data_IF_912398630438
#
_entry.id   IF_912398630438
#
_cell.length_a   1.000
_cell.length_b   1.000
_cell.length_c   1.000
_cell.angle_alpha   90.00
_cell.angle_beta   90.00
_cell.angle_gamma   90.00
#
_symmetry.space_group_name_H-M   'P 1'
#
loop_
_entity.id
_entity.type
_entity.pdbx_description
1 polymer ?
#
# COMPACT_ATOMS: atom_id res chain seq x y z
N UNK A 1 -8.70 10.84 -17.50
CA UNK A 1 -9.39 12.16 -17.06
C UNK A 1 -8.67 12.58 -15.93
N UNK A 2 -8.42 13.61 -16.06
CA UNK A 2 -8.06 14.39 -14.93
C UNK A 2 -8.64 14.18 -13.01
N UNK A 3 -7.59 13.54 -12.28
CA UNK A 3 -7.73 13.96 -10.88
C UNK A 3 -8.71 15.02 -10.01
N UNK A 4 -9.76 14.80 -9.55
CA UNK A 4 -10.14 16.22 -8.69
C UNK A 4 -9.92 16.47 -7.74
N UNK A 5 -9.38 17.88 -6.96
CA UNK A 5 -9.06 17.99 -6.19
C UNK A 5 -9.08 17.35 -5.33
N UNK A 6 -10.15 16.82 -4.68
CA UNK A 6 -10.50 16.04 -3.40
C UNK A 6 -9.65 14.57 -3.33
N UNK A 7 -9.22 14.35 -4.81
CA UNK A 7 -8.37 13.26 -4.89
C UNK A 7 -7.48 13.75 -4.62
N UNK A 8 -6.42 14.73 -4.97
CA UNK A 8 -5.23 15.23 -5.20
C UNK A 8 -4.92 15.04 -3.72
N UNK A 9 -5.85 15.74 -2.51
CA UNK A 9 -5.64 16.13 -1.25
C UNK A 9 -5.78 14.64 -0.41
N UNK A 10 -6.53 13.76 -0.77
CA UNK A 10 -6.53 12.42 -0.40
C UNK A 10 -4.97 11.73 -0.72
N UNK A 11 -4.65 12.07 -1.81
CA UNK A 11 -3.04 11.56 -2.23
C UNK A 11 -1.98 11.72 -1.82
N UNK A 12 -1.89 13.38 -1.10
CA UNK A 12 -1.24 13.69 -0.50
C UNK A 12 -1.40 13.53 0.92
N UNK A 13 -2.07 13.23 1.44
CA UNK A 13 -2.78 13.20 2.75
C UNK A 13 -1.87 11.35 3.18
N UNK A 14 -2.20 10.80 1.96
CA UNK A 14 -1.73 9.39 2.18
C UNK A 14 -0.40 9.21 2.17
N UNK A 15 0.52 9.83 1.38
CA UNK A 15 1.67 9.87 1.40
C UNK A 15 2.39 10.52 2.42
N UNK A 16 1.89 11.97 3.03
CA UNK A 16 2.65 12.04 4.23
C UNK A 16 2.48 10.85 5.79
N UNK A 17 1.16 10.49 5.13
CA UNK A 17 1.21 9.18 6.38
C UNK A 17 2.08 8.22 6.50
N UNK A 18 2.31 7.72 4.89
CA UNK A 18 3.47 6.87 4.73
C UNK A 18 5.03 7.54 5.37
N UNK A 19 5.19 8.67 4.81
CA UNK A 19 6.43 9.57 5.66
C UNK A 19 6.79 9.66 7.07
N UNK A 20 5.03 9.85 7.83
CA UNK A 20 4.94 9.84 9.23
C UNK A 20 5.61 8.32 9.99
N UNK A 21 5.08 7.29 9.45
CA UNK A 21 5.21 6.16 9.60
C UNK A 21 6.70 5.58 9.26
N UNK A 22 7.50 6.00 8.47
CA UNK A 22 8.98 5.69 8.18
C UNK A 22 9.41 6.14 9.01
N UNK A 23 9.20 7.71 9.80
CA UNK A 23 10.48 8.92 10.30
C UNK A 23 9.90 7.85 12.08
N UNK A 24 8.60 7.26 12.25
CA UNK A 24 8.89 6.56 13.50
C UNK A 24 9.50 5.88 14.27
N UNK A 25 9.75 4.70 12.12
CA UNK A 25 9.98 3.97 12.24
C UNK A 25 11.42 3.75 12.26
N UNK A 26 12.46 5.05 12.03
CA UNK A 26 13.88 5.11 12.06
C UNK A 26 14.74 4.77 13.61
N UNK A 27 15.51 4.30 13.16
CA UNK A 27 16.51 4.05 14.01
C UNK A 27 17.07 5.06 15.51
N UNK A 28 17.83 5.74 14.18
CA UNK A 28 18.03 7.00 14.59
C UNK A 28 18.08 8.64 14.56
N UNK A 29 16.45 8.39 14.12
CA UNK A 29 15.19 9.48 13.83
C UNK A 29 15.53 10.02 12.56
N UNK A 30 16.62 9.54 11.57
CA UNK A 30 16.58 10.16 10.20
C UNK A 30 16.12 9.11 9.37
N UNK A 31 14.80 9.25 8.92
CA UNK A 31 14.37 8.05 7.66
C UNK A 31 14.37 8.29 6.37
N UNK A 32 14.84 6.86 5.48
CA UNK A 32 14.98 6.79 4.05
C UNK A 32 13.96 7.55 3.71
N UNK A 33 14.89 8.41 2.25
CA UNK A 33 13.58 8.94 0.89
C UNK A 33 12.46 7.90 0.53
N UNK A 34 11.53 8.37 1.10
CA UNK A 34 10.35 7.52 0.08
C UNK A 34 10.49 8.35 -0.95
N UNK A 35 10.54 7.16 -2.56
CA UNK A 35 10.86 7.50 -3.58
C UNK A 35 9.38 6.61 -4.18
N UNK A 36 9.12 5.46 -3.92
CA UNK A 36 7.10 5.03 -4.46
C UNK A 36 6.72 4.24 -3.30
N UNK A 37 5.90 3.77 -3.48
CA UNK A 37 4.71 3.06 -2.77
C UNK A 37 3.97 2.11 -3.87
N UNK A 38 3.22 1.10 -2.90
CA UNK A 38 2.08 0.67 -3.52
C UNK A 38 1.26 0.47 -2.09
N UNK A 39 -0.07 0.75 -2.03
CA UNK A 39 -1.23 0.54 -1.27
C UNK A 39 -2.29 -0.33 -1.70
N UNK A 40 -2.27 -1.69 -0.93
CA UNK A 40 -3.32 -2.90 -1.50
C UNK A 40 -4.67 -2.74 -0.89
N UNK A 41 -5.51 -2.59 -0.75
CA UNK A 41 -6.58 -2.39 0.38
C UNK A 41 -7.48 -2.90 -0.09
N UNK A 42 -8.41 -3.94 0.61
CA UNK A 42 -9.48 -5.23 0.71
C UNK A 42 -10.75 -4.28 1.55
N UNK A 43 -11.61 -4.09 0.35
CA UNK A 43 -12.57 -3.26 1.42
C UNK A 43 -14.27 -3.58 0.71
N UNK A 44 -15.22 -3.94 2.26
CA UNK A 44 -16.40 -4.72 1.84
C UNK A 44 -17.72 -3.91 1.95
N UNK A 45 -18.45 -3.70 1.38
CA UNK A 45 -20.05 -3.26 1.49
C UNK A 45 -20.57 -4.11 0.92
N UNK A 46 -22.31 -3.49 1.93
CA UNK A 46 -23.64 -4.36 1.40
C UNK A 46 -24.04 -4.05 0.28
N UNK A 47 -24.86 -4.81 -0.77
CA UNK A 47 -25.37 -4.24 -1.66
C UNK A 47 -26.81 -3.83 -1.43
N UNK A 48 -28.08 -3.69 -2.49
CA UNK A 48 -29.27 -3.03 -1.84
C UNK A 48 -29.89 -4.40 -1.34
N UNK A 49 -29.25 -5.83 -1.52
CA UNK A 49 -29.79 -7.05 -1.28
C UNK A 49 -29.49 -7.60 -0.06
N UNK A 50 -28.19 -7.01 0.79
CA UNK A 50 -27.65 -7.42 2.07
C UNK A 50 -26.73 -8.47 1.91
N UNK A 51 -26.24 -8.55 -0.09
CA UNK A 51 -25.38 -9.63 0.29
C UNK A 51 -23.60 -8.54 0.47
N UNK A 52 -22.77 -9.57 0.87
CA UNK A 52 -21.39 -8.55 1.20
C UNK A 52 -20.83 -8.72 -0.30
N UNK A 53 -20.67 -7.23 -0.69
CA UNK A 53 -19.48 -7.39 -2.00
C UNK A 53 -17.93 -6.82 -1.56
N UNK A 54 -17.67 -7.60 -1.60
CA UNK A 54 -15.61 -7.20 -2.01
C UNK A 54 -14.97 -6.59 -2.91
N UNK A 55 -14.33 -5.95 -2.72
CA UNK A 55 -13.38 -4.89 -3.35
C UNK A 55 -12.00 -5.34 -3.25
N UNK A 56 -10.91 -4.85 -4.43
CA UNK A 56 -9.93 -4.69 -3.92
C UNK A 56 -9.43 -3.64 -4.48
N UNK A 57 -8.56 -2.66 -3.86
CA UNK A 57 -8.24 -1.59 -4.00
C UNK A 57 -6.37 -1.32 -4.26
N UNK A 58 -5.94 -0.78 -5.07
CA UNK A 58 -4.62 -0.28 -5.53
C UNK A 58 -4.13 0.83 -5.72
N UNK A 59 -3.37 1.53 -4.36
CA UNK A 59 -2.74 3.03 -4.61
C UNK A 59 -1.70 3.23 -4.62
N UNK A 60 -0.84 3.90 -5.87
CA UNK A 60 -0.02 4.30 -6.01
C UNK A 60 0.81 6.01 -5.43
N UNK A 61 1.77 6.13 -5.60
CA UNK A 61 2.52 7.58 -5.38
C UNK A 61 2.06 8.22 -6.90
N UNK A 62 1.07 8.95 -6.69
CA UNK A 62 0.33 9.76 -7.71
C UNK A 62 0.25 8.72 -9.05
N UNK A 63 -0.08 9.46 -10.28
CA UNK A 63 0.08 8.91 -11.33
C UNK A 63 0.91 8.47 -12.30
N UNK A 64 2.21 8.40 -11.42
CA UNK A 64 3.42 8.23 -11.99
C UNK A 64 4.31 7.30 -11.86
N UNK A 65 3.91 6.32 -10.97
CA UNK A 65 4.56 4.95 -11.04
C UNK A 65 4.49 4.07 -12.24
N UNK A 66 5.39 3.66 -13.05
CA UNK A 66 5.14 2.65 -14.17
C UNK A 66 4.39 1.36 -13.41
N UNK A 67 3.69 0.25 -13.96
CA UNK A 67 3.12 -0.68 -13.66
C UNK A 67 3.57 -1.68 -13.48
N UNK A 68 5.15 -1.89 -14.19
CA UNK A 68 6.11 -3.11 -14.09
C UNK A 68 6.94 -2.44 -12.75
N UNK A 69 6.74 -1.51 -12.32
CA UNK A 69 7.16 -1.50 -10.76
C UNK A 69 6.45 -1.32 -9.73
N UNK A 70 5.14 -1.02 -9.80
CA UNK A 70 4.03 -1.32 -9.03
C UNK A 70 4.19 -3.03 -8.97
N UNK A 71 4.05 -4.01 -10.01
CA UNK A 71 4.32 -5.15 -9.88
C UNK A 71 5.31 -5.69 -9.11
N UNK A 72 6.74 -5.39 -9.60
CA UNK A 72 8.06 -5.56 -8.90
C UNK A 72 8.01 -5.79 -7.37
N UNK A 73 7.38 -4.35 -6.71
CA UNK A 73 7.05 -4.16 -5.67
C UNK A 73 5.96 -5.29 -4.43
N UNK A 74 4.96 -5.06 -5.53
CA UNK A 74 3.85 -6.45 -5.04
C UNK A 74 4.43 -8.03 -4.80
N UNK A 75 5.59 -8.19 -6.21
CA UNK A 75 6.37 -9.45 -6.19
C UNK A 75 7.56 -9.37 -4.96
N UNK A 76 7.75 -8.77 -4.57
CA UNK A 76 9.37 -8.59 -3.64
C UNK A 76 8.59 -8.61 -2.14
N UNK A 77 7.27 -7.91 -1.83
CA UNK A 77 6.46 -7.99 -0.69
C UNK A 77 5.73 -9.61 -0.74
N UNK A 78 5.15 -10.04 -1.86
CA UNK A 78 4.84 -11.31 -1.68
C UNK A 78 5.56 -12.40 -1.31
N UNK A 79 6.94 -12.07 -1.94
CA UNK A 79 8.14 -13.46 -1.69
C UNK A 79 8.76 -13.11 -0.21
N UNK A 80 8.94 -12.29 0.30
CA UNK A 80 9.21 -11.67 1.72
C UNK A 80 8.31 -12.21 2.66
N UNK A 81 6.93 -11.92 2.34
CA UNK A 81 6.01 -12.50 3.01
C UNK A 81 5.89 -13.98 2.81
N UNK A 82 5.71 -15.09 1.76
CA UNK A 82 5.67 -16.53 1.87
C UNK A 82 7.02 -17.20 2.43
N UNK A 83 8.30 -15.86 2.05
CA UNK A 83 9.16 -16.54 2.60
C UNK A 83 9.35 -16.68 4.77
N UNK A 84 8.33 -15.75 4.96
CA UNK A 84 8.37 -15.46 6.56
C UNK A 84 7.05 -16.55 7.43
N UNK A 85 6.30 -16.69 6.09
CA UNK A 85 5.06 -17.90 6.82
C UNK A 85 5.97 -19.22 6.71
N UNK A 86 6.87 -19.38 5.81
CA UNK A 86 7.46 -20.75 6.26
C UNK A 86 8.55 -20.65 6.97
N UNK A 87 8.63 -19.53 7.74
CA UNK A 87 9.96 -20.07 8.88
C UNK A 87 9.11 -19.81 10.00
N UNK A 88 7.77 -19.28 10.36
CA UNK A 88 6.92 -19.36 11.46
C UNK A 88 6.26 -20.66 11.58
N UNK A 89 6.26 -21.54 10.21
CA UNK A 89 5.77 -22.77 10.67
C UNK A 89 6.59 -24.14 10.70
N UNK A 90 8.21 -23.54 10.34
CA UNK A 90 8.87 -24.07 10.94
C UNK A 90 9.31 -24.37 12.51
N UNK A 91 9.04 -23.26 12.97
CA UNK A 91 9.21 -22.76 14.82
C UNK A 91 8.51 -23.67 15.29
N UNK A 92 7.06 -24.46 14.90
CA UNK A 92 6.01 -24.89 15.79
C UNK A 92 5.62 -26.17 15.44
#
# INVERSE_FOLDING_TARGET
MSRTPEQVAADQALTAAIEQVLLAYADDGQAWVLTEYVVISAQQRFDDHGHGVTAVGCFNRDDAVPVHRILGLVEYAATRTRKTIATLDEDH
#
